data_IF_026558959675
#
_entry.id   IF_026558959675
#
_cell.length_a   1.000
_cell.length_b   1.000
_cell.length_c   1.000
_cell.angle_alpha   90.00
_cell.angle_beta   90.00
_cell.angle_gamma   90.00
#
_symmetry.space_group_name_H-M   'P 1'
#
loop_
_entity.id
_entity.type
_entity.pdbx_description
1 polymer ?
#
# COMPACT_ATOMS: atom_id res chain seq x y z
N UNK A 1 -15.39 -48.20 -1.81
CA UNK A 1 -16.71 -48.35 -2.90
C UNK A 1 -16.24 -47.26 -3.14
N UNK A 2 -15.46 -46.31 -3.88
CA UNK A 2 -15.10 -45.30 -4.69
C UNK A 2 -16.19 -44.66 -5.17
N UNK A 3 -17.14 -43.81 -5.10
CA UNK A 3 -17.48 -42.60 -6.32
C UNK A 3 -17.03 -41.51 -7.07
N UNK A 4 -16.56 -41.47 -8.06
CA UNK A 4 -15.79 -40.72 -9.29
C UNK A 4 -16.67 -39.44 -9.04
N UNK A 5 -16.09 -38.06 -9.35
CA UNK A 5 -17.02 -36.86 -9.46
C UNK A 5 -16.72 -36.58 -10.85
N UNK A 6 -17.49 -36.12 -11.58
CA UNK A 6 -17.54 -35.62 -12.56
C UNK A 6 -16.76 -34.16 -12.75
N UNK A 7 -15.88 -34.09 -14.01
CA UNK A 7 -15.42 -32.66 -14.44
C UNK A 7 -15.80 -32.02 -15.06
N UNK A 8 -15.85 -30.38 -14.94
CA UNK A 8 -17.13 -29.65 -15.22
C UNK A 8 -15.79 -28.24 -16.38
N UNK A 9 -16.08 -29.02 -17.83
CA UNK A 9 -15.39 -28.63 -18.66
C UNK A 9 -15.86 -27.06 -18.38
N UNK A 10 -15.01 -25.69 -17.93
CA UNK A 10 -15.41 -24.29 -19.16
C UNK A 10 -15.25 -23.74 -20.10
N UNK A 11 -16.12 -23.41 -20.94
CA UNK A 11 -15.94 -22.71 -22.47
C UNK A 11 -14.82 -21.50 -22.43
N UNK A 12 -14.20 -21.70 -23.36
CA UNK A 12 -13.18 -20.46 -23.84
C UNK A 12 -13.90 -19.22 -24.80
N UNK A 13 -14.00 -18.11 -23.96
CA UNK A 13 -14.66 -16.85 -24.41
C UNK A 13 -13.76 -16.16 -25.24
N UNK A 14 -13.60 -16.26 -26.53
CA UNK A 14 -12.77 -15.67 -27.89
C UNK A 14 -12.98 -13.90 -27.56
N UNK A 15 -12.04 -13.30 -27.07
CA UNK A 15 -11.25 -11.71 -27.28
C UNK A 15 -11.52 -10.91 -28.61
N UNK A 16 -12.48 -10.46 -28.81
CA UNK A 16 -12.62 -9.57 -30.27
C UNK A 16 -12.02 -8.34 -30.23
N UNK A 17 -10.61 -7.91 -30.93
CA UNK A 17 -10.23 -6.70 -31.17
C UNK A 17 -10.96 -5.23 -31.28
N UNK A 18 -10.63 -4.31 -30.43
CA UNK A 18 -10.99 -2.89 -30.61
C UNK A 18 -10.58 -2.10 -31.69
N UNK A 19 -11.21 -1.46 -32.53
CA UNK A 19 -10.49 -1.13 -34.00
C UNK A 19 -10.83 0.94 -33.29
N UNK A 20 -9.78 1.27 -33.45
CA UNK A 20 -9.38 2.66 -33.14
C UNK A 20 -9.12 3.10 -34.37
N UNK A 21 -10.19 4.48 -35.29
CA UNK A 21 -10.04 5.15 -36.33
C UNK A 21 -9.25 6.24 -36.32
N UNK A 22 -8.25 6.47 -36.80
CA UNK A 22 -7.67 7.68 -37.27
C UNK A 22 -8.04 8.56 -38.64
N UNK A 23 -8.73 9.92 -37.82
CA UNK A 23 -8.69 10.79 -38.93
C UNK A 23 -8.97 12.26 -38.51
N UNK A 24 -8.45 13.34 -39.15
CA UNK A 24 -7.99 13.57 -39.85
C UNK A 24 -6.61 15.00 -40.22
N UNK A 25 -6.16 15.03 -40.81
CA UNK A 25 -5.45 16.37 -41.22
C UNK A 25 -6.06 17.79 -41.45
N UNK A 26 -5.47 19.00 -40.72
CA UNK A 26 -5.92 20.04 -41.79
C UNK A 26 -4.08 20.88 -41.54
N UNK A 27 -3.64 20.77 -43.11
CA UNK A 27 -2.07 21.73 -42.75
C UNK A 27 -2.92 23.16 -43.13
N UNK A 28 -2.31 23.81 -42.42
CA UNK A 28 -2.24 25.39 -42.48
C UNK A 28 -0.85 25.64 -42.53
N UNK A 29 0.13 26.00 -43.18
CA UNK A 29 1.38 26.60 -43.11
C UNK A 29 1.11 28.02 -42.63
N UNK A 30 2.47 28.76 -42.00
CA UNK A 30 1.97 30.46 -42.01
C UNK A 30 3.75 30.58 -42.65
N UNK A 31 3.95 31.56 -43.89
CA UNK A 31 5.03 31.80 -44.45
C UNK A 31 6.32 32.56 -43.25
N UNK A 32 7.44 32.07 -43.05
CA UNK A 32 8.68 32.79 -42.84
C UNK A 32 8.47 34.31 -43.78
N UNK A 33 8.62 35.09 -42.75
CA UNK A 33 9.54 36.28 -43.46
C UNK A 33 11.00 36.15 -42.50
N UNK A 34 12.16 36.57 -43.70
CA UNK A 34 13.41 36.55 -43.37
C UNK A 34 13.90 37.91 -42.89
N UNK A 35 14.81 38.25 -41.95
CA UNK A 35 15.89 39.26 -41.73
C UNK A 35 15.43 40.02 -40.78
N UNK A 36 16.15 40.28 -39.68
CA UNK A 36 17.43 41.32 -39.78
C UNK A 36 18.59 41.18 -38.74
N UNK A 37 20.03 41.23 -38.55
CA UNK A 37 20.39 41.06 -37.85
C UNK A 37 21.06 42.09 -36.54
N UNK A 38 21.42 41.52 -35.28
CA UNK A 38 22.36 42.31 -34.65
C UNK A 38 22.98 41.90 -33.57
N UNK A 39 24.25 41.97 -33.20
CA UNK A 39 24.70 40.78 -32.41
C UNK A 39 24.75 41.36 -30.90
N UNK A 40 23.98 40.18 -29.90
CA UNK A 40 24.29 40.65 -28.50
C UNK A 40 25.66 39.47 -28.04
N UNK A 41 26.81 39.82 -27.92
CA UNK A 41 27.66 39.36 -26.92
C UNK A 41 27.53 39.42 -25.53
N UNK A 42 27.15 37.80 -24.97
CA UNK A 42 27.71 37.81 -23.65
C UNK A 42 27.95 35.93 -23.49
N UNK A 43 29.31 36.48 -23.34
CA UNK A 43 30.00 35.69 -22.29
C UNK A 43 29.59 33.87 -22.04
N UNK A 44 30.64 33.06 -23.12
CA UNK A 44 31.11 31.99 -22.45
C UNK A 44 31.47 32.11 -20.63
N UNK A 45 30.98 31.40 -19.81
CA UNK A 45 31.68 30.93 -18.22
C UNK A 45 31.70 29.21 -18.27
N UNK A 46 32.83 28.51 -19.12
CA UNK A 46 32.89 27.48 -18.59
C UNK A 46 33.59 27.10 -17.03
N UNK A 47 32.46 26.50 -16.70
CA UNK A 47 32.84 25.96 -15.11
C UNK A 47 32.06 24.49 -15.16
N UNK A 48 33.21 23.77 -15.41
CA UNK A 48 33.22 22.40 -15.25
C UNK A 48 32.75 22.31 -13.68
N UNK A 49 31.67 21.72 -13.74
CA UNK A 49 31.23 21.52 -12.47
C UNK A 49 31.47 19.55 -12.17
N UNK A 50 32.83 19.67 -12.14
CA UNK A 50 32.56 18.16 -10.97
C UNK A 50 31.46 18.30 -10.00
N UNK A 51 30.68 17.40 -10.34
CA UNK A 51 29.60 17.18 -8.87
C UNK A 51 30.48 15.86 -8.29
N UNK A 52 31.19 16.23 -7.65
CA UNK A 52 32.05 15.50 -6.88
C UNK A 52 30.84 14.24 -5.92
N UNK A 53 30.37 13.22 -7.00
CA UNK A 53 29.59 12.25 -6.35
C UNK A 53 30.98 11.50 -5.02
N UNK A 54 31.00 12.41 -3.79
CA UNK A 54 30.61 11.76 -2.59
C UNK A 54 29.49 11.03 -2.40
N UNK A 55 29.58 9.98 -2.48
CA UNK A 55 28.81 9.05 -2.12
C UNK A 55 28.78 9.00 -0.33
N UNK A 56 28.16 9.96 0.35
CA UNK A 56 27.31 9.98 1.55
C UNK A 56 27.01 8.30 1.45
N UNK A 57 27.43 7.38 1.99
CA UNK A 57 27.42 6.40 3.02
C UNK A 57 25.89 6.99 3.99
N UNK A 58 24.64 6.79 3.27
CA UNK A 58 23.78 6.96 4.12
C UNK A 58 24.08 5.98 4.89
N UNK A 59 24.49 5.85 5.70
CA UNK A 59 24.76 4.78 7.11
C UNK A 59 23.08 4.11 7.17
N UNK A 60 23.19 2.66 7.40
CA UNK A 60 21.91 2.31 7.31
C UNK A 60 21.13 2.65 8.32
N UNK A 61 20.71 3.53 8.64
CA UNK A 61 19.61 3.86 10.06
C UNK A 61 19.61 2.28 10.49
N UNK A 62 19.93 2.20 11.82
CA UNK A 62 19.60 0.91 12.38
C UNK A 62 18.06 1.50 12.66
N UNK A 63 17.03 0.37 12.09
CA UNK A 63 15.64 0.55 12.17
C UNK A 63 15.24 -0.29 13.36
N UNK A 64 14.59 0.46 14.17
CA UNK A 64 14.30 -0.24 15.72
C UNK A 64 13.11 -0.84 15.31
N UNK A 65 13.07 -2.10 16.02
CA UNK A 65 11.85 -3.21 16.03
C UNK A 65 11.31 -3.11 17.36
N UNK A 66 9.75 -3.71 17.16
CA UNK A 66 9.45 -4.14 18.00
C UNK A 66 8.51 -5.65 17.98
N UNK A 67 8.88 -6.65 18.71
CA UNK A 67 7.77 -7.61 18.61
C UNK A 67 6.20 -7.60 19.00
N UNK A 68 5.80 -8.42 17.66
CA UNK A 68 4.27 -8.21 17.65
C UNK A 68 3.54 -9.72 17.40
N UNK A 69 2.96 -10.06 18.12
CA UNK A 69 2.12 -11.40 17.72
C UNK A 69 0.65 -11.46 16.85
N UNK A 70 0.54 -11.88 16.14
CA UNK A 70 -0.86 -12.17 14.75
C UNK A 70 -1.59 -12.94 15.01
N UNK A 71 -2.90 -13.12 15.59
CA UNK A 71 -3.23 -14.44 16.05
C UNK A 71 -4.65 -14.33 15.05
N UNK A 72 -5.01 -15.48 14.20
CA UNK A 72 -5.33 -15.91 13.53
C UNK A 72 -7.11 -16.38 14.03
N UNK A 73 -7.72 -15.94 13.89
CA UNK A 73 -9.01 -16.16 14.49
C UNK A 73 -9.95 -17.26 13.88
N UNK A 74 -9.58 -17.14 12.58
CA UNK A 74 -10.27 -18.23 11.54
C UNK A 74 -9.59 -19.71 11.42
N UNK A 75 -8.17 -20.36 11.92
CA UNK A 75 -7.51 -20.81 12.22
C UNK A 75 -6.62 -21.54 13.32
N UNK A 76 -7.53 -20.56 14.36
CA UNK A 76 -7.07 -20.70 15.93
C UNK A 76 -5.48 -20.44 15.70
N UNK A 77 -4.94 -20.22 14.59
CA UNK A 77 -3.18 -19.75 15.01
C UNK A 77 -2.55 -18.21 15.18
N UNK A 78 -1.45 -18.36 15.33
CA UNK A 78 -0.70 -17.54 15.89
C UNK A 78 1.04 -17.26 15.11
N UNK A 79 1.55 -15.66 14.86
CA UNK A 79 2.32 -15.72 14.13
C UNK A 79 2.91 -14.15 15.39
N UNK A 80 4.38 -14.98 15.76
CA UNK A 80 4.89 -13.62 16.05
C UNK A 80 6.14 -12.79 15.25
N UNK A 81 6.08 -11.81 15.01
CA UNK A 81 7.03 -10.77 13.90
C UNK A 81 7.84 -10.09 14.64
N UNK A 82 9.35 -9.46 14.31
CA UNK A 82 9.31 -8.20 14.25
C UNK A 82 9.19 -7.26 13.35
N UNK A 83 8.76 -6.08 14.23
CA UNK A 83 7.88 -5.04 13.37
C UNK A 83 8.68 -3.89 13.64
N UNK A 84 8.98 -3.08 12.59
CA UNK A 84 9.55 -1.94 12.33
C UNK A 84 8.86 -0.69 12.95
N UNK A 85 9.06 0.00 13.90
CA UNK A 85 8.82 1.16 14.10
C UNK A 85 8.14 2.32 13.35
N UNK A 86 7.08 2.76 13.27
CA UNK A 86 6.51 3.37 12.37
C UNK A 86 5.84 2.73 10.61
N UNK A 87 6.26 1.99 10.61
CA UNK A 87 5.48 0.74 9.76
C UNK A 87 4.13 0.33 9.96
N UNK A 88 3.04 0.70 9.41
CA UNK A 88 1.57 0.22 9.73
C UNK A 88 1.41 -1.30 9.63
N UNK A 89 0.26 -1.74 10.61
CA UNK A 89 0.21 -3.10 10.85
C UNK A 89 -0.31 -4.29 10.00
N UNK A 90 -0.64 -3.42 8.72
CA UNK A 90 -0.91 -4.09 7.79
C UNK A 90 0.04 -4.29 6.64
N UNK A 91 1.03 -3.35 6.54
CA UNK A 91 2.03 -4.04 6.17
C UNK A 91 3.00 -4.41 6.37
N UNK A 92 3.21 -4.69 7.98
CA UNK A 92 3.91 -5.74 8.97
C UNK A 92 3.37 -7.15 8.34
N UNK A 93 2.12 -7.35 8.62
CA UNK A 93 1.50 -8.12 8.50
C UNK A 93 2.22 -9.10 6.77
N UNK A 94 1.93 -8.47 6.03
CA UNK A 94 2.13 -8.54 4.02
C UNK A 94 3.96 -8.93 4.68
N UNK A 95 4.77 -8.06 5.21
CA UNK A 95 6.47 -8.26 4.74
C UNK A 95 6.68 -9.68 5.63
N UNK A 96 5.34 -10.08 6.36
CA UNK A 96 5.73 -11.29 7.19
C UNK A 96 5.19 -12.75 7.09
N UNK A 97 4.23 -12.42 5.50
CA UNK A 97 3.58 -13.46 5.08
C UNK A 97 2.73 -13.81 6.24
N UNK A 98 1.92 -13.04 6.56
CA UNK A 98 0.46 -13.16 7.72
C UNK A 98 -0.65 -12.99 7.05
N UNK A 99 -1.70 -13.73 6.84
CA UNK A 99 -2.97 -13.29 6.09
C UNK A 99 -3.91 -12.62 6.58
N UNK A 100 -3.47 -11.24 6.25
CA UNK A 100 -4.60 -9.86 6.53
C UNK A 100 -4.60 -9.43 5.05
N UNK A 101 -5.88 -9.40 4.66
CA UNK A 101 -6.06 -8.93 3.21
C UNK A 101 -4.99 -7.40 2.80
N UNK A 102 -6.46 -6.68 3.14
CA UNK A 102 -6.07 -4.92 2.98
C UNK A 102 -5.59 -4.64 1.19
N UNK A 103 -7.27 -5.05 0.78
CA UNK A 103 -7.15 -5.05 -0.35
C UNK A 103 -7.05 -3.51 -1.33
N UNK A 104 -7.33 -2.18 -0.90
CA UNK A 104 -7.44 -0.98 -1.06
C UNK A 104 -5.10 -0.62 -1.34
N UNK A 105 -4.78 -1.36 -0.40
CA UNK A 105 -3.28 -1.19 -0.28
C UNK A 105 -2.99 -0.05 0.74
N UNK A 106 -3.83 -0.11 1.52
CA UNK A 106 -3.96 1.54 2.65
C UNK A 106 -4.59 3.17 2.55
N UNK A 107 -5.71 2.87 1.69
CA UNK A 107 -5.77 4.12 0.73
C UNK A 107 -6.98 4.48 1.44
N UNK A 108 -7.47 3.86 2.68
CA UNK A 108 -9.00 3.85 3.21
C UNK A 108 -9.86 3.86 2.64
N UNK A 109 -9.82 2.89 1.47
CA UNK A 109 -11.06 2.47 0.77
C UNK A 109 -11.72 1.39 0.93
N UNK A 110 -11.63 0.38 1.74
CA UNK A 110 -12.17 -0.80 2.09
C UNK A 110 -12.23 -0.66 3.57
N UNK A 111 -12.27 -1.94 4.42
CA UNK A 111 -12.13 -2.69 5.49
C UNK A 111 -11.51 -3.49 5.77
N UNK A 112 -11.29 -4.44 4.96
CA UNK A 112 -10.28 -5.64 4.33
C UNK A 112 -8.85 -6.04 5.36
N UNK A 113 -8.44 -4.56 6.12
CA UNK A 113 -7.13 -4.61 7.28
C UNK A 113 -7.98 -4.61 8.66
N UNK A 114 -8.99 -4.80 8.92
CA UNK A 114 -9.45 -4.91 9.92
C UNK A 114 -8.54 -5.63 11.35
N UNK A 115 -8.60 -5.21 12.43
CA UNK A 115 -7.64 -6.04 13.28
C UNK A 115 -8.18 -5.42 14.44
N UNK A 116 -8.17 -6.44 15.48
CA UNK A 116 -9.09 -6.18 16.61
C UNK A 116 -7.89 -6.00 17.87
N UNK A 117 -8.08 -5.13 18.61
CA UNK A 117 -6.65 -4.84 19.84
C UNK A 117 -6.91 -5.29 21.21
N UNK A 118 -6.00 -5.74 22.15
CA UNK A 118 -6.06 -5.80 23.57
C UNK A 118 -6.41 -4.33 23.79
N UNK A 119 -7.89 -4.34 25.21
CA UNK A 119 -8.07 -3.56 25.38
C UNK A 119 -6.65 -2.34 26.00
N UNK A 120 -6.39 -3.03 26.80
CA UNK A 120 -5.10 -2.13 27.24
C UNK A 120 -4.15 -1.36 25.95
N UNK A 121 -4.20 -1.88 24.93
CA UNK A 121 -3.31 -1.12 23.84
C UNK A 121 -3.99 -0.34 23.35
N UNK A 122 -5.60 -0.68 22.89
CA UNK A 122 -6.43 0.19 22.08
C UNK A 122 -6.91 1.46 22.93
N UNK A 123 -6.45 1.66 24.06
CA UNK A 123 -6.80 2.93 25.21
C UNK A 123 -5.69 3.97 24.60
N UNK A 124 -4.77 3.17 24.61
CA UNK A 124 -3.44 4.28 24.04
C UNK A 124 -3.08 4.71 22.40
N UNK A 125 -4.12 4.06 21.40
CA UNK A 125 -3.94 4.46 19.92
C UNK A 125 -4.39 5.45 20.02
N UNK A 126 -4.05 6.30 19.15
CA UNK A 126 -4.97 7.77 18.62
C UNK A 126 -6.49 7.64 18.32
N UNK A 127 -6.67 8.06 18.62
CA UNK A 127 -8.06 8.71 18.45
C UNK A 127 -8.86 7.86 16.78
N UNK A 128 -9.65 7.16 16.77
CA UNK A 128 -10.18 7.09 15.07
C UNK A 128 -10.97 8.54 14.57
N UNK A 129 -10.53 8.50 13.30
CA UNK A 129 -11.31 9.72 12.07
C UNK A 129 -12.87 8.97 11.70
N UNK A 130 -13.40 10.32 11.65
CA UNK A 130 -14.50 10.02 10.84
C UNK A 130 -14.70 8.87 9.76
N UNK A 131 -13.82 9.32 8.91
CA UNK A 131 -13.28 8.18 7.57
C UNK A 131 -13.06 6.86 7.63
N UNK A 132 -11.90 6.49 9.14
CA UNK A 132 -11.93 5.21 9.10
C UNK A 132 -13.65 4.32 10.14
N UNK A 133 -13.91 5.20 10.73
CA UNK A 133 -15.11 5.00 11.33
C UNK A 133 -16.03 4.83 10.39
N UNK A 134 -16.56 4.99 9.37
CA UNK A 134 -17.22 5.30 8.33
C UNK A 134 -16.60 3.84 7.49
N UNK A 135 -15.56 3.66 7.60
CA UNK A 135 -15.24 2.26 6.58
C UNK A 135 -15.21 0.93 7.71
N UNK A 136 -14.70 1.17 8.63
CA UNK A 136 -14.63 -0.19 9.43
C UNK A 136 -16.16 -0.36 10.18
N UNK A 137 -17.53 0.56 10.12
CA UNK A 137 -18.49 0.12 10.07
C UNK A 137 -19.33 -1.05 8.86
N UNK A 138 -18.38 -1.20 7.76
CA UNK A 138 -18.31 -1.88 6.80
C UNK A 138 -17.87 -3.32 7.12
N UNK A 139 -16.86 -3.53 7.98
CA UNK A 139 -16.06 -5.05 8.44
C UNK A 139 -17.11 -6.00 9.14
N UNK A 140 -16.64 -7.23 8.79
CA UNK A 140 -17.47 -8.03 9.74
C UNK A 140 -17.24 -8.10 10.90
N UNK A 141 -17.85 -8.20 12.31
CA UNK A 141 -17.62 -8.90 13.76
C UNK A 141 -16.81 -7.54 14.22
N UNK A 142 -17.17 -6.68 14.13
CA UNK A 142 -16.71 -5.34 14.84
C UNK A 142 -16.89 -5.00 15.75
N UNK A 143 -15.86 -4.99 16.86
CA UNK A 143 -15.86 -4.59 18.20
C UNK A 143 -15.22 -3.40 18.75
N UNK A 144 -15.58 -2.78 19.96
CA UNK A 144 -15.23 -1.71 20.41
C UNK A 144 -13.50 -1.60 20.38
N UNK A 145 -12.65 -2.92 20.29
CA UNK A 145 -11.50 -2.19 20.22
C UNK A 145 -10.77 -2.76 18.66
N UNK A 146 -12.30 -2.81 17.67
CA UNK A 146 -11.45 -3.05 15.88
C UNK A 146 -10.97 -1.37 15.59
N UNK A 147 -10.11 -1.43 15.23
CA UNK A 147 -9.02 -0.38 14.08
C UNK A 147 -9.13 -0.83 12.78
N UNK A 148 -8.93 -0.44 11.59
CA UNK A 148 -8.17 -0.54 10.09
C UNK A 148 -6.54 -0.78 10.51
N UNK A 149 -6.29 -1.83 10.43
CA UNK A 149 -4.84 -1.87 10.72
C UNK A 149 -3.84 -1.15 9.83
N UNK A 150 -3.95 -0.69 9.00
CA UNK A 150 -3.09 0.03 7.82
C UNK A 150 -3.31 1.84 8.51
N UNK A 151 -4.25 1.90 9.15
CA UNK A 151 -4.21 3.27 9.83
C UNK A 151 -3.08 3.67 11.05
N UNK A 152 -2.94 2.25 11.44
CA UNK A 152 -2.05 1.97 12.96
C UNK A 152 -0.59 2.05 12.55
N UNK A 153 0.07 2.78 12.90
CA UNK A 153 1.54 2.96 12.73
C UNK A 153 2.15 2.11 14.22
N UNK A 154 2.94 1.36 14.09
CA UNK A 154 3.88 0.92 14.98
C UNK A 154 4.65 1.77 16.08
N UNK A 155 4.64 1.59 17.58
CA UNK A 155 5.01 2.52 18.28
C UNK A 155 6.28 1.41 19.08
N UNK A 156 6.81 1.90 20.05
CA UNK A 156 7.44 1.09 20.59
C UNK A 156 6.83 0.20 21.80
N UNK A 157 5.84 1.04 22.42
CA UNK A 157 4.78 0.57 23.16
C UNK A 157 3.88 -0.32 22.86
N UNK A 158 3.76 -1.23 21.79
CA UNK A 158 3.56 -2.13 21.49
C UNK A 158 4.50 -3.30 21.10
N UNK A 159 5.65 -3.36 21.70
CA UNK A 159 6.51 -4.61 22.25
C UNK A 159 5.82 -5.86 23.11
N UNK A 160 5.66 -7.10 22.37
CA UNK A 160 4.59 -7.82 23.16
C UNK A 160 3.32 -7.72 22.71
N UNK A 161 2.74 -7.04 22.56
CA UNK A 161 1.20 -6.87 22.22
C UNK A 161 0.97 -8.27 20.99
N UNK A 162 -0.33 -8.17 21.40
CA UNK A 162 -1.17 -9.74 20.30
C UNK A 162 -2.49 -8.80 19.83
N UNK A 163 -2.67 -8.66 18.48
CA UNK A 163 -3.71 -8.44 17.44
C UNK A 163 -3.94 -9.16 17.32
N UNK A 164 -5.92 -9.25 16.79
CA UNK A 164 -6.66 -10.63 16.46
C UNK A 164 -6.76 -10.01 14.91
N UNK A 165 -6.49 -11.11 13.83
CA UNK A 165 -7.21 -11.00 12.81
C UNK A 165 -8.56 -11.87 13.18
N UNK A 166 -10.14 -10.92 12.47
CA UNK A 166 -11.03 -11.89 12.93
C UNK A 166 -11.17 -12.61 11.45
N UNK A 167 -12.44 -13.80 11.89
CA UNK A 167 -12.61 -13.97 11.13
C UNK A 167 -13.90 -13.64 10.15
N UNK A 168 -13.18 -13.50 9.14
CA UNK A 168 -14.40 -12.98 7.50
C UNK A 168 -15.38 -13.77 7.00
N UNK A 169 -15.26 -15.26 7.49
CA UNK A 169 -17.00 -15.36 7.46
C UNK A 169 -17.00 -16.85 6.23
N UNK A 170 -15.62 -16.86 5.49
CA UNK A 170 -15.66 -17.44 3.91
C UNK A 170 -14.99 -19.01 4.23
#
# INVERSE_FOLDING_TARGET
MFRSLPSVARSMASRRPIRINFGGHTTITPTMPLSTKTPFVYHHNTTSFKRQFTATRSAMEEKKTVTITYLDAKDDTSKTVEAEIGMDLMHVAHENNIDLEGACGGELACSTCHLIFQKEVYDRLPKMEEEEEDMLDLAFEVTETSRLGCQILVREDFDGMTVTIPDDGF
#
